data_IF_712203982083
#
_entry.id   IF_712203982083
#
_cell.length_a   1.000
_cell.length_b   1.000
_cell.length_c   1.000
_cell.angle_alpha   90.00
_cell.angle_beta   90.00
_cell.angle_gamma   90.00
#
_symmetry.space_group_name_H-M   'P 1'
#
loop_
_entity.id
_entity.type
_entity.pdbx_description
1 polymer ?
#
# COMPACT_ATOMS: atom_id res chain seq x y z
N UNK A 1 -9.83 16.69 0.70
CA UNK A 1 -9.25 16.18 2.31
C UNK A 1 -10.38 16.90 2.91
N UNK A 2 -10.70 16.63 4.19
CA UNK A 2 -11.81 17.61 5.13
C UNK A 2 -10.73 17.62 6.28
N UNK A 3 -9.89 17.15 6.61
CA UNK A 3 -9.24 16.39 7.88
C UNK A 3 -7.29 17.31 7.85
N UNK A 4 -7.67 17.87 8.77
CA UNK A 4 -6.58 18.68 9.50
C UNK A 4 -5.36 17.36 10.21
N UNK A 5 -4.39 17.13 9.34
CA UNK A 5 -3.29 15.51 9.75
C UNK A 5 -2.43 16.32 10.71
N UNK A 6 -2.10 17.72 11.20
CA UNK A 6 -1.21 17.83 12.27
C UNK A 6 -2.44 17.96 13.45
N UNK A 7 -3.51 18.66 13.15
CA UNK A 7 -4.67 19.06 14.56
C UNK A 7 -5.21 17.83 15.00
N UNK A 8 -5.54 16.87 14.21
CA UNK A 8 -6.05 15.65 14.12
C UNK A 8 -7.49 15.84 14.54
N UNK A 9 -7.85 16.65 13.66
CA UNK A 9 -9.22 17.27 13.70
C UNK A 9 -9.73 17.57 12.27
N UNK A 10 -10.96 17.98 12.09
CA UNK A 10 -11.50 18.33 10.77
C UNK A 10 -11.06 19.79 10.34
N UNK A 11 -11.02 20.67 9.20
CA UNK A 11 -10.26 21.70 9.13
C UNK A 11 -11.27 22.65 8.75
N UNK A 12 -11.77 23.33 9.66
CA UNK A 12 -12.33 24.80 9.78
C UNK A 12 -12.55 25.67 7.94
N UNK A 13 -11.20 25.73 8.04
CA UNK A 13 -11.21 26.63 6.53
C UNK A 13 -11.92 25.85 5.39
N UNK A 14 -11.74 24.39 5.56
CA UNK A 14 -11.82 23.32 4.44
C UNK A 14 -13.34 23.26 4.45
N UNK A 15 -13.98 22.80 5.51
CA UNK A 15 -15.76 22.94 5.73
C UNK A 15 -15.99 24.17 5.28
N UNK A 16 -15.57 25.45 6.00
CA UNK A 16 -16.11 26.72 5.42
C UNK A 16 -16.60 26.61 3.85
N UNK A 17 -15.32 26.40 3.02
CA UNK A 17 -15.40 26.33 1.56
C UNK A 17 -15.98 25.69 1.13
N UNK A 18 -16.04 24.24 1.52
CA UNK A 18 -17.60 23.15 1.22
C UNK A 18 -18.78 23.73 1.70
N UNK A 19 -19.05 24.46 2.58
CA UNK A 19 -20.74 24.40 3.25
C UNK A 19 -20.94 23.35 4.32
N UNK A 20 -19.77 23.10 4.78
CA UNK A 20 -20.10 21.96 5.54
C UNK A 20 -19.75 22.08 6.94
N UNK A 21 -20.58 21.82 7.99
CA UNK A 21 -20.59 22.17 9.19
C UNK A 21 -20.00 20.69 10.33
N UNK A 22 -19.18 21.37 11.52
CA UNK A 22 -18.99 19.67 11.77
C UNK A 22 -19.79 18.91 12.43
N UNK A 23 -20.67 19.76 13.23
CA UNK A 23 -21.83 18.56 13.32
C UNK A 23 -22.45 17.53 12.52
N UNK A 24 -21.70 17.90 11.24
CA UNK A 24 -22.36 16.91 9.89
C UNK A 24 -21.46 15.81 9.82
N UNK A 25 -20.27 15.55 10.37
CA UNK A 25 -19.31 15.55 10.59
C UNK A 25 -19.09 14.13 11.85
N UNK A 26 -18.76 12.90 11.92
CA UNK A 26 -18.30 12.06 12.66
C UNK A 26 -17.66 12.42 13.70
N UNK A 27 -16.89 12.75 14.83
CA UNK A 27 -16.40 12.90 16.21
C UNK A 27 -15.14 11.83 16.16
N UNK A 28 -13.61 12.60 15.76
CA UNK A 28 -12.67 12.43 15.62
C UNK A 28 -12.38 11.66 17.25
N UNK A 29 -11.60 11.08 16.92
CA UNK A 29 -10.96 10.00 17.99
C UNK A 29 -9.68 9.11 17.81
N UNK A 30 -8.76 9.36 18.40
CA UNK A 30 -7.54 8.79 18.43
C UNK A 30 -7.90 6.75 18.20
N UNK A 31 -6.72 6.31 17.13
CA UNK A 31 -6.89 4.68 17.50
C UNK A 31 -6.79 4.23 19.03
N UNK A 32 -7.50 3.33 19.31
CA UNK A 32 -7.64 2.82 20.70
C UNK A 32 -8.21 3.67 21.92
N UNK A 33 -8.97 4.35 21.53
CA UNK A 33 -9.77 5.07 22.52
C UNK A 33 -10.82 3.92 22.30
N UNK A 34 -11.31 4.21 23.98
CA UNK A 34 -12.54 3.45 24.09
C UNK A 34 -13.80 4.37 24.10
N UNK A 35 -14.52 3.93 23.29
CA UNK A 35 -15.86 4.74 22.54
C UNK A 35 -17.26 4.36 23.25
N UNK A 36 -16.73 3.09 24.20
CA UNK A 36 -17.97 2.77 25.42
C UNK A 36 -18.24 1.12 24.72
N UNK A 37 -19.92 0.53 25.09
CA UNK A 37 -20.06 -0.80 24.93
C UNK A 37 -21.40 -0.81 23.67
N UNK A 38 -21.12 -2.08 23.10
CA UNK A 38 -22.54 -2.21 22.17
C UNK A 38 -23.61 -2.26 23.30
N UNK A 39 -25.05 -1.75 22.29
CA UNK A 39 -26.50 -1.85 22.60
C UNK A 39 -26.50 -3.19 23.40
N UNK A 40 -27.50 -3.54 23.89
CA UNK A 40 -27.60 -4.94 25.11
C UNK A 40 -28.57 -5.63 23.78
N UNK A 41 -29.03 -4.95 22.37
CA UNK A 41 -30.40 -5.70 21.60
C UNK A 41 -28.95 -6.33 20.12
N UNK A 42 -27.98 -5.33 20.32
CA UNK A 42 -26.96 -5.49 19.42
C UNK A 42 -26.02 -7.07 19.77
N UNK A 43 -25.91 -6.82 21.41
CA UNK A 43 -25.03 -7.98 21.74
C UNK A 43 -25.98 -9.17 21.66
N UNK A 44 -27.03 -9.13 21.99
CA UNK A 44 -28.55 -10.20 21.59
C UNK A 44 -28.63 -10.72 20.40
N UNK A 45 -28.56 -9.92 19.12
CA UNK A 45 -28.48 -10.10 18.05
C UNK A 45 -27.22 -10.82 17.23
N UNK A 46 -25.98 -10.54 17.40
CA UNK A 46 -24.98 -10.71 17.28
C UNK A 46 -23.89 -11.88 17.96
N UNK A 47 -24.65 -12.23 18.96
CA UNK A 47 -24.58 -12.92 20.24
C UNK A 47 -22.73 -12.54 20.94
N UNK A 48 -22.91 -11.12 20.72
CA UNK A 48 -21.56 -10.85 21.28
C UNK A 48 -21.70 -10.32 22.84
N UNK A 49 -20.76 -10.86 24.03
CA UNK A 49 -20.99 -10.62 25.52
C UNK A 49 -21.08 -9.09 25.52
N UNK A 50 -22.04 -8.62 26.81
CA UNK A 50 -22.46 -7.25 27.11
C UNK A 50 -21.65 -6.65 27.25
N UNK A 51 -20.07 -7.19 28.00
CA UNK A 51 -19.22 -6.74 28.75
C UNK A 51 -17.88 -6.09 27.13
N UNK A 52 -18.29 -6.60 26.21
CA UNK A 52 -17.22 -6.18 25.16
C UNK A 52 -17.15 -4.87 24.90
N UNK A 53 -15.86 -4.15 24.73
CA UNK A 53 -15.93 -3.09 24.13
C UNK A 53 -15.86 -2.73 22.80
N UNK A 54 -16.12 -1.38 22.50
CA UNK A 54 -16.49 -0.59 21.20
C UNK A 54 -14.71 0.37 21.35
N UNK A 55 -13.76 -0.34 20.23
CA UNK A 55 -12.87 0.60 19.98
C UNK A 55 -12.00 1.37 18.91
N UNK A 56 -12.03 2.28 19.09
CA UNK A 56 -11.65 3.26 17.71
C UNK A 56 -10.29 2.66 16.98
N UNK A 57 -10.71 1.80 16.05
CA UNK A 57 -9.62 1.33 14.93
C UNK A 57 -9.11 2.33 14.02
N UNK A 58 -8.07 1.94 13.25
CA UNK A 58 -7.52 2.69 12.38
C UNK A 58 -7.70 2.29 11.25
N UNK A 59 -6.65 2.49 10.02
CA UNK A 59 -6.36 2.27 8.67
C UNK A 59 -5.95 1.42 8.24
N UNK A 60 -6.12 0.46 7.75
CA UNK A 60 -6.11 -0.92 7.27
C UNK A 60 -4.29 -1.04 7.64
N UNK A 61 -3.93 -0.45 6.69
CA UNK A 61 -2.16 -0.39 6.22
C UNK A 61 -1.24 0.09 7.12
N UNK A 62 -1.93 0.71 8.67
CA UNK A 62 -0.99 0.74 9.39
C UNK A 62 -1.58 -0.52 10.60
N UNK A 63 -2.63 -0.60 10.61
CA UNK A 63 -3.29 -1.92 11.51
C UNK A 63 -2.30 -2.76 10.93
N UNK A 64 -1.88 -3.55 9.96
CA UNK A 64 -1.13 -4.33 8.95
C UNK A 64 0.33 -3.96 9.33
N UNK A 65 0.70 -3.16 9.32
CA UNK A 65 1.83 -2.94 9.87
C UNK A 65 2.37 -2.77 11.05
N UNK A 66 2.00 -2.56 12.24
CA UNK A 66 1.66 -2.40 13.22
C UNK A 66 1.23 -4.12 13.82
N UNK A 67 0.65 -5.13 13.42
CA UNK A 67 -0.33 -6.57 13.81
C UNK A 67 1.18 -6.88 13.22
N UNK A 68 1.97 -6.82 12.50
CA UNK A 68 3.32 -7.79 12.31
C UNK A 68 4.76 -6.77 12.25
N UNK A 69 4.78 -5.85 14.20
CA UNK A 69 5.38 -5.64 14.76
C UNK A 69 6.59 -5.30 13.83
N UNK A 70 6.23 -4.25 12.66
CA UNK A 70 7.28 -3.51 11.95
C UNK A 70 6.80 -1.99 12.54
N UNK A 71 7.91 -1.77 13.65
CA UNK A 71 7.57 -0.42 14.62
C UNK A 71 9.12 0.26 14.90
N UNK A 72 9.20 1.27 13.23
CA UNK A 72 10.15 1.80 14.09
C UNK A 72 10.97 2.44 12.68
N UNK A 73 11.60 3.17 13.25
CA UNK A 73 12.26 4.21 12.11
C UNK A 73 13.37 2.53 11.28
N UNK A 74 13.92 2.69 10.37
CA UNK A 74 14.25 1.59 9.37
C UNK A 74 13.76 0.37 9.16
N UNK A 75 12.84 0.36 9.21
CA UNK A 75 11.69 -1.11 8.58
C UNK A 75 10.31 -0.34 7.85
N UNK A 76 9.91 -1.32 7.24
CA UNK A 76 8.96 -0.87 6.72
C UNK A 76 8.36 -1.95 5.95
N UNK A 77 7.24 -2.25 6.25
CA UNK A 77 5.89 -3.41 5.73
C UNK A 77 6.04 -3.67 4.10
N UNK A 78 6.35 -4.33 3.27
CA UNK A 78 5.85 -4.66 2.22
C UNK A 78 4.86 -5.46 1.63
N UNK A 79 3.27 -4.72 1.00
CA UNK A 79 2.82 -5.76 1.27
C UNK A 79 2.53 -5.67 -0.44
N UNK A 80 2.44 -7.54 -0.87
CA UNK A 80 2.58 -7.33 -2.42
C UNK A 80 1.00 -8.89 -2.05
N UNK A 81 -0.25 -7.70 -2.95
CA UNK A 81 -1.43 -8.65 -3.49
C UNK A 81 -2.15 -8.43 -4.41
N UNK A 82 -2.95 -8.25 -4.96
CA UNK A 82 -3.37 -7.40 -6.34
C UNK A 82 -2.60 -6.58 -7.01
N UNK A 83 -2.24 -5.83 -5.78
CA UNK A 83 -1.14 -4.39 -5.57
C UNK A 83 0.04 -4.41 -4.76
N UNK A 84 0.62 -3.44 -5.27
CA UNK A 84 1.98 -3.26 -4.22
C UNK A 84 2.28 -2.50 -3.15
N UNK A 85 2.49 -2.31 -2.20
CA UNK A 85 2.48 -1.15 -1.32
C UNK A 85 3.59 -1.12 -0.36
N UNK A 86 4.58 -0.31 0.12
CA UNK A 86 5.19 -0.05 1.00
C UNK A 86 4.40 0.57 2.07
N UNK A 87 4.23 -0.14 3.41
CA UNK A 87 3.99 0.70 4.54
C UNK A 87 5.25 1.18 5.45
N UNK A 88 5.42 2.74 5.53
CA UNK A 88 6.47 3.24 5.86
C UNK A 88 6.22 4.24 7.32
N UNK A 89 6.76 3.75 8.52
CA UNK A 89 6.06 5.16 9.57
C UNK A 89 7.37 6.33 9.45
N UNK A 90 6.81 7.24 10.01
CA UNK A 90 7.80 8.02 9.89
C UNK A 90 7.72 9.14 11.16
N UNK A 91 9.04 9.44 12.19
CA UNK A 91 8.61 9.79 13.46
C UNK A 91 8.12 11.26 13.33
N UNK A 92 7.54 12.22 12.07
CA UNK A 92 6.91 13.38 12.20
C UNK A 92 6.26 13.51 10.89
N UNK A 93 5.29 15.06 10.93
CA UNK A 93 4.24 14.63 9.68
C UNK A 93 5.75 15.25 8.11
N UNK A 94 5.48 14.32 7.16
CA UNK A 94 6.59 14.81 5.89
C UNK A 94 5.79 15.41 5.06
N UNK A 95 5.34 17.23 4.88
CA UNK A 95 4.28 17.74 3.54
C UNK A 95 5.04 17.50 2.55
N UNK A 96 6.10 17.65 2.23
CA UNK A 96 7.08 17.56 1.30
C UNK A 96 6.88 15.93 0.55
N UNK A 97 6.40 15.06 1.23
CA UNK A 97 5.99 14.03 0.14
C UNK A 97 5.08 14.28 -0.99
N UNK A 98 4.42 15.00 -0.49
CA UNK A 98 3.24 15.36 -1.54
C UNK A 98 3.75 15.49 -3.05
N UNK A 99 5.24 16.17 -3.07
CA UNK A 99 6.00 16.92 -4.19
C UNK A 99 6.44 15.87 -4.89
N UNK A 100 6.31 14.15 -4.24
CA UNK A 100 6.81 13.50 -4.88
C UNK A 100 5.51 12.16 -5.32
N UNK A 101 4.61 12.71 -5.02
CA UNK A 101 3.09 12.12 -5.30
C UNK A 101 2.73 11.33 -3.93
N UNK A 102 3.87 11.06 -2.86
CA UNK A 102 3.00 10.19 -2.01
C UNK A 102 2.33 10.92 -0.32
N UNK A 103 1.21 10.25 0.33
CA UNK A 103 0.83 11.25 1.39
C UNK A 103 1.52 10.54 2.73
N UNK A 104 1.16 12.15 3.32
CA UNK A 104 1.88 11.47 4.80
C UNK A 104 0.97 11.73 5.32
N UNK A 105 0.14 10.99 6.72
CA UNK A 105 -0.82 10.90 7.76
C UNK A 105 -0.77 10.44 8.74
N UNK A 106 -1.40 10.38 10.06
CA UNK A 106 -1.21 9.74 11.29
C UNK A 106 -0.95 8.45 10.81
N UNK A 107 -0.28 7.93 11.67
CA UNK A 107 -0.43 6.74 12.18
C UNK A 107 -1.22 6.13 13.06
N UNK A 108 -1.55 5.06 13.27
CA UNK A 108 -2.48 4.71 14.28
C UNK A 108 -1.69 4.28 15.67
N UNK A 109 0.05 4.56 16.26
CA UNK A 109 0.76 4.88 16.91
C UNK A 109 0.98 6.35 17.20
N UNK A 110 0.57 6.37 18.54
CA UNK A 110 0.26 7.88 18.91
C UNK A 110 1.89 9.02 18.72
N UNK A 111 1.32 9.79 18.11
CA UNK A 111 2.71 11.08 17.36
C UNK A 111 3.16 10.18 16.54
N UNK A 112 3.04 9.54 15.72
CA UNK A 112 3.74 8.86 14.17
C UNK A 112 2.99 9.26 13.22
N UNK A 113 3.65 9.17 12.01
CA UNK A 113 2.87 9.57 10.83
C UNK A 113 3.18 8.24 9.66
N UNK A 114 2.63 8.04 8.84
CA UNK A 114 2.93 7.36 7.54
C UNK A 114 2.72 7.21 6.75
N UNK A 115 3.25 7.22 5.31
CA UNK A 115 3.85 6.55 3.73
C UNK A 115 3.26 5.85 3.22
N UNK A 116 2.84 5.83 1.70
CA UNK A 116 2.03 4.44 1.38
C UNK A 116 2.85 4.77 0.11
N UNK A 117 3.95 4.34 -0.17
CA UNK A 117 4.52 4.31 -1.60
C UNK A 117 3.50 2.97 -2.47
N UNK A 118 3.22 3.02 -3.55
CA UNK A 118 2.93 1.71 -3.69
C UNK A 118 2.21 1.78 -5.28
N UNK A 119 1.77 1.16 -6.01
CA UNK A 119 1.40 0.59 -7.82
C UNK A 119 0.57 -0.20 -7.58
N UNK A 120 -0.52 0.29 -8.32
CA UNK A 120 -1.50 -0.72 -8.49
C UNK A 120 -1.74 -2.18 -9.42
N UNK A 121 -0.32 -1.85 -10.33
CA UNK A 121 0.04 -3.32 -11.09
C UNK A 121 0.88 -3.73 -9.82
N UNK A 122 0.63 -4.88 -9.50
CA UNK A 122 1.23 -5.58 -8.28
C UNK A 122 1.25 -7.00 -8.81
N UNK A 123 0.67 -8.07 -8.11
CA UNK A 123 0.39 -9.59 -8.47
C UNK A 123 -0.57 -9.18 -9.34
N UNK A 124 -1.58 -8.63 -10.02
CA UNK A 124 -2.26 -8.43 -10.76
C UNK A 124 -1.57 -8.76 -12.06
N UNK A 125 -0.53 -8.37 -12.76
CA UNK A 125 0.19 -8.86 -13.97
C UNK A 125 0.44 -10.18 -13.96
N UNK A 126 1.00 -11.05 -12.80
CA UNK A 126 0.92 -12.36 -12.65
C UNK A 126 -0.36 -12.52 -13.36
N UNK A 127 -1.49 -12.33 -12.64
CA UNK A 127 -2.64 -13.11 -13.18
C UNK A 127 -3.17 -12.64 -14.35
N UNK A 128 -2.52 -11.68 -14.83
CA UNK A 128 -2.80 -11.44 -16.59
C UNK A 128 -1.88 -12.36 -17.06
N UNK A 129 -0.41 -12.45 -17.20
CA UNK A 129 -0.03 -13.57 -17.09
C UNK A 129 -0.15 -15.12 -17.48
N UNK A 130 -0.81 -15.48 -16.26
CA UNK A 130 -1.49 -16.71 -16.13
C UNK A 130 -2.66 -16.88 -17.44
N UNK A 131 -3.59 -15.67 -17.08
CA UNK A 131 -4.60 -15.96 -17.92
C UNK A 131 -4.09 -15.52 -19.47
N UNK A 132 -3.29 -14.85 -20.31
CA UNK A 132 -2.88 -14.53 -21.45
C UNK A 132 -1.74 -15.10 -21.98
N UNK A 133 -1.23 -16.08 -21.51
CA UNK A 133 0.25 -16.79 -22.16
C UNK A 133 0.16 -18.30 -21.16
N UNK A 134 0.21 -18.65 -20.14
CA UNK A 134 -0.18 -19.49 -19.80
C UNK A 134 -0.90 -20.62 -19.34
N UNK A 135 -2.14 -20.62 -20.30
CA UNK A 135 -3.24 -21.07 -20.42
C UNK A 135 -4.09 -21.29 -18.90
N UNK A 136 -3.94 -20.52 -18.34
CA UNK A 136 -4.03 -20.32 -16.56
C UNK A 136 -4.14 -21.35 -15.65
N UNK A 137 -2.50 -21.47 -16.24
CA UNK A 137 -1.79 -22.06 -15.22
C UNK A 137 -1.95 -21.59 -13.42
N UNK A 138 -1.54 -22.51 -12.49
CA UNK A 138 -1.94 -21.79 -11.19
C UNK A 138 -0.43 -20.46 -11.00
N UNK A 139 -0.46 -20.18 -10.59
CA UNK A 139 0.69 -18.98 -9.89
C UNK A 139 1.68 -19.61 -9.32
N UNK A 140 1.71 -20.42 -9.02
CA UNK A 140 3.21 -21.34 -7.99
C UNK A 140 3.00 -22.36 -9.46
N UNK A 141 2.57 -22.58 -10.33
CA UNK A 141 3.05 -23.46 -11.84
C UNK A 141 4.24 -22.47 -12.59
N UNK A 142 3.75 -21.13 -12.54
CA UNK A 142 4.06 -20.10 -13.71
C UNK A 142 5.46 -19.82 -13.10
N UNK A 143 5.13 -19.60 -11.68
CA UNK A 143 6.69 -19.12 -10.78
C UNK A 143 7.79 -20.24 -10.98
N UNK A 144 7.52 -21.21 -10.80
CA UNK A 144 8.23 -22.73 -10.77
C UNK A 144 9.24 -22.67 -12.02
N UNK A 145 8.28 -22.24 -13.24
CA UNK A 145 8.72 -21.97 -15.02
C UNK A 145 9.74 -21.15 -14.78
N UNK A 146 9.76 -19.72 -14.14
CA UNK A 146 10.33 -18.94 -14.52
C UNK A 146 11.53 -18.78 -14.61
N UNK A 147 12.44 -17.86 -15.45
CA UNK A 147 13.80 -17.50 -16.03
C UNK A 147 14.45 -17.34 -14.50
N UNK A 148 15.48 -18.34 -14.58
CA UNK A 148 16.14 -18.11 -12.87
C UNK A 148 17.11 -16.79 -12.94
N UNK A 149 18.02 -16.47 -14.14
CA UNK A 149 18.78 -15.06 -14.17
C UNK A 149 17.84 -14.17 -14.60
N UNK A 150 18.51 -12.81 -14.07
CA UNK A 150 18.04 -11.51 -14.56
C UNK A 150 17.71 -11.45 -15.96
N UNK A 151 17.03 -10.83 -16.68
CA UNK A 151 16.64 -10.71 -18.08
C UNK A 151 17.19 -9.39 -18.47
N UNK A 152 17.15 -9.10 -19.72
CA UNK A 152 17.98 -8.02 -20.69
C UNK A 152 16.32 -7.31 -20.99
N UNK A 153 15.37 -7.71 -20.21
CA UNK A 153 14.18 -6.95 -20.96
C UNK A 153 13.92 -6.10 -20.03
N UNK A 154 13.34 -4.75 -20.55
CA UNK A 154 12.78 -4.03 -19.78
C UNK A 154 11.16 -3.18 -19.52
N UNK A 155 10.76 -4.08 -18.48
CA UNK A 155 9.08 -3.80 -18.20
C UNK A 155 8.81 -2.26 -17.87
N UNK A 156 7.97 -1.76 -18.23
CA UNK A 156 7.55 -1.11 -17.96
C UNK A 156 5.91 -1.68 -16.91
N UNK A 157 5.50 -1.63 -15.49
CA UNK A 157 4.55 -2.16 -15.45
C UNK A 157 2.96 -1.30 -15.22
N UNK A 158 3.02 -0.78 -16.08
CA UNK A 158 2.14 0.23 -16.27
C UNK A 158 0.59 -0.60 -16.93
N UNK A 159 0.35 -1.65 -16.21
CA UNK A 159 -0.81 -2.39 -16.81
C UNK A 159 -2.20 -1.66 -16.40
N UNK A 160 -1.89 -1.04 -15.32
CA UNK A 160 -3.04 -0.13 -14.97
C UNK A 160 -2.44 1.43 -14.91
N UNK A 161 -3.53 2.26 -14.06
CA UNK A 161 -3.02 3.27 -13.68
C UNK A 161 -1.79 3.23 -12.67
N UNK A 162 -0.55 3.85 -13.00
CA UNK A 162 0.44 3.98 -12.08
C UNK A 162 0.24 4.63 -10.44
N UNK A 163 0.90 3.94 -9.43
CA UNK A 163 0.68 4.69 -8.36
C UNK A 163 2.00 5.90 -8.38
N UNK A 164 2.49 5.41 -6.99
CA UNK A 164 3.65 6.53 -6.81
C UNK A 164 4.82 5.89 -7.30
N UNK A 165 5.83 7.12 -8.00
CA UNK A 165 5.29 8.42 -7.66
C UNK A 165 4.87 9.12 -8.80
N UNK A 166 4.71 8.67 -9.41
CA UNK A 166 4.12 9.09 -11.20
C UNK A 166 2.18 9.83 -10.92
N UNK A 167 1.43 8.58 -10.08
CA UNK A 167 0.40 9.16 -10.04
C UNK A 167 -0.79 9.56 -11.75
N UNK A 168 -0.24 8.66 -12.58
CA UNK A 168 -0.50 8.66 -13.96
C UNK A 168 -1.21 7.78 -14.38
N UNK A 169 -2.16 8.37 -14.56
CA UNK A 169 -3.91 6.88 -15.15
C UNK A 169 -3.48 7.33 -17.44
N UNK A 170 -2.86 7.37 -17.95
CA UNK A 170 -2.80 7.63 -19.24
C UNK A 170 -1.19 6.84 -19.53
N UNK A 171 -0.51 6.72 -18.68
CA UNK A 171 0.94 5.62 -19.09
C UNK A 171 0.32 4.18 -19.18
N UNK A 172 1.31 3.83 -20.01
CA UNK A 172 0.83 2.45 -20.71
C UNK A 172 2.01 1.61 -21.10
N UNK A 173 1.60 0.49 -20.14
CA UNK A 173 2.83 -1.15 -20.06
C UNK A 173 3.54 -1.43 -21.27
N UNK A 174 4.73 -1.40 -20.91
CA UNK A 174 5.92 -1.38 -22.32
C UNK A 174 6.52 -2.48 -22.31
N UNK A 175 7.18 -3.07 -23.37
CA UNK A 175 8.60 -4.35 -23.15
C UNK A 175 10.08 -4.02 -24.00
N UNK A 176 10.69 -3.46 -23.68
CA UNK A 176 11.79 -3.16 -24.38
C UNK A 176 13.02 -4.55 -24.30
N UNK A 177 13.35 -4.65 -25.83
CA UNK A 177 14.84 -5.48 -25.97
C UNK A 177 14.26 -6.59 -26.14
N UNK A 178 12.96 -7.04 -26.49
CA UNK A 178 12.77 -8.12 -27.59
C UNK A 178 13.39 -8.68 -28.91
N UNK A 179 13.44 -10.18 -28.27
CA UNK A 179 14.26 -10.51 -29.96
C UNK A 179 13.56 -12.19 -30.10
N UNK A 180 14.01 -12.70 -31.32
CA UNK A 180 12.98 -13.78 -31.61
C UNK A 180 13.55 -14.99 -30.29
N UNK A 181 14.80 -15.31 -29.55
CA UNK A 181 14.95 -16.09 -28.92
C UNK A 181 14.58 -16.02 -27.25
N UNK A 182 13.74 -14.51 -27.30
CA UNK A 182 13.32 -13.99 -26.13
C UNK A 182 11.83 -15.68 -25.96
N UNK A 183 12.15 -16.36 -24.88
CA UNK A 183 11.14 -17.41 -24.15
C UNK A 183 10.12 -16.36 -23.49
N UNK A 184 8.80 -17.20 -23.33
CA UNK A 184 8.22 -17.03 -22.43
C UNK A 184 8.20 -16.43 -21.05
N UNK A 185 9.54 -17.67 -20.46
CA UNK A 185 9.47 -17.57 -19.38
C UNK A 185 10.64 -16.65 -18.77
N UNK A 186 11.69 -15.99 -19.75
CA UNK A 186 12.17 -14.81 -19.61
C UNK A 186 11.44 -13.60 -20.03
N UNK A 187 9.84 -13.61 -20.46
CA UNK A 187 9.33 -12.15 -20.88
C UNK A 187 8.11 -12.74 -19.46
N UNK A 188 8.02 -13.67 -18.47
CA UNK A 188 7.62 -13.74 -17.22
C UNK A 188 8.40 -12.96 -16.39
N UNK A 189 9.84 -13.57 -15.84
CA UNK A 189 10.61 -12.96 -14.77
C UNK A 189 11.00 -11.62 -15.53
N UNK A 190 10.84 -10.93 -16.75
CA UNK A 190 11.02 -9.41 -16.59
C UNK A 190 9.76 -8.61 -16.43
N UNK A 191 8.53 -9.34 -16.21
CA UNK A 191 7.49 -8.90 -15.59
C UNK A 191 7.40 -8.61 -13.91
N UNK A 192 7.84 -9.89 -13.26
CA UNK A 192 8.04 -9.69 -12.29
C UNK A 192 9.53 -8.98 -11.96
N UNK A 193 10.51 -8.27 -12.76
CA UNK A 193 11.64 -7.39 -12.40
C UNK A 193 11.27 -6.20 -12.47
N UNK A 194 10.10 -5.50 -13.70
CA UNK A 194 9.47 -4.39 -13.94
C UNK A 194 9.06 -3.77 -12.36
N UNK A 195 7.97 -4.88 -12.19
CA UNK A 195 7.13 -4.33 -10.75
C UNK A 195 7.67 -4.14 -8.91
N UNK A 196 9.14 -5.12 -9.61
CA UNK A 196 10.28 -4.79 -8.49
C UNK A 196 10.83 -3.40 -8.63
N UNK A 197 11.27 -3.34 -9.65
CA UNK A 197 12.12 -1.53 -9.92
C UNK A 197 10.88 -0.70 -9.27
N UNK A 198 9.56 -1.18 -9.56
CA UNK A 198 9.08 0.34 -9.08
C UNK A 198 9.24 0.44 -7.98
N UNK A 199 8.89 -0.69 -7.09
CA UNK A 199 9.64 -0.60 -5.54
C UNK A 199 10.57 -0.09 -5.31
N UNK A 200 12.32 -0.40 -5.65
CA UNK A 200 12.68 0.04 -5.81
C UNK A 200 12.99 1.91 -6.28
N UNK A 201 12.68 2.10 -6.98
CA UNK A 201 11.97 3.10 -7.38
C UNK A 201 11.77 4.11 -6.10
N UNK A 202 10.97 3.96 -5.76
CA UNK A 202 9.65 4.35 -4.79
C UNK A 202 11.16 4.20 -3.23
N UNK A 203 11.91 3.35 -3.21
CA UNK A 203 12.86 2.90 -1.87
C UNK A 203 13.37 4.27 -1.97
N UNK A 204 14.18 4.17 -3.61
CA UNK A 204 15.31 5.66 -3.33
C UNK A 204 14.81 7.20 -3.30
N UNK A 205 13.71 6.82 -3.89
CA UNK A 205 12.97 8.31 -3.52
C UNK A 205 12.63 8.51 -1.80
N UNK A 206 11.99 7.78 -1.04
CA UNK A 206 11.90 7.77 0.18
C UNK A 206 13.25 7.87 0.67
N UNK A 207 14.36 7.57 0.69
CA UNK A 207 15.73 7.80 1.09
C UNK A 207 16.39 9.24 0.82
N UNK A 208 16.11 9.36 -0.28
CA UNK A 208 16.17 11.17 -0.97
C UNK A 208 15.22 11.85 -0.26
N UNK A 209 14.64 11.60 0.71
CA UNK A 209 14.16 12.56 1.64
C UNK A 209 14.38 12.37 3.04
N UNK A 210 15.25 11.75 3.18
CA UNK A 210 15.65 11.41 4.29
C UNK A 210 14.92 9.93 5.41
N UNK A 211 13.70 9.12 4.78
CA UNK A 211 13.20 8.10 5.54
C UNK A 211 13.99 6.60 5.02
N UNK A 212 14.73 6.08 5.83
CA UNK A 212 15.97 5.00 5.33
C UNK A 212 15.10 3.69 5.81
N UNK A 213 15.09 2.92 4.76
CA UNK A 213 14.46 1.80 4.55
C UNK A 213 15.46 0.51 4.69
N UNK A 214 16.12 -0.14 5.92
CA UNK A 214 16.89 -0.79 6.38
C UNK A 214 16.18 -2.71 5.90
N UNK A 215 14.96 -2.69 6.17
CA UNK A 215 14.45 -4.19 6.53
C UNK A 215 13.17 -3.79 5.89
N UNK A 216 12.54 -5.10 5.17
CA UNK A 216 11.29 -5.13 4.67
C UNK A 216 10.89 -6.26 4.97
N UNK A 217 9.38 -5.76 5.36
CA UNK A 217 8.55 -7.11 6.01
C UNK A 217 7.65 -7.22 4.90
N UNK A 218 7.87 -8.76 4.15
CA UNK A 218 6.64 -8.91 3.07
C UNK A 218 5.48 -9.50 3.93
N UNK A 219 4.46 -9.30 3.47
CA UNK A 219 2.56 -9.39 3.85
C UNK A 219 2.19 -9.40 2.54
N UNK A 220 1.34 -10.56 2.61
CA UNK A 220 0.39 -10.73 1.30
C UNK A 220 0.56 -11.86 0.98
N UNK A 221 -0.63 -12.31 -0.18
CA UNK A 221 -0.74 -13.89 -0.93
C UNK A 221 0.51 -13.82 -1.56
N UNK A 222 0.77 -12.93 -2.17
CA UNK A 222 2.35 -12.95 -3.19
C UNK A 222 3.67 -13.25 -2.20
N UNK A 223 3.72 -13.00 -0.81
CA UNK A 223 4.92 -13.49 -0.03
C UNK A 223 5.53 -14.44 0.08
N UNK A 224 4.56 -15.62 -0.35
CA UNK A 224 4.86 -17.13 -0.53
C UNK A 224 5.75 -17.79 -1.41
N UNK A 225 6.06 -16.77 -2.63
CA UNK A 225 6.64 -17.00 -3.71
C UNK A 225 8.26 -17.00 -3.83
#
# INVERSE_FOLDING_TARGET
MMFDVQKLAWSDEILKILGITKTQLPQVFKAGTLLGKPDKKICKQTGLPEDVCIVQGGHDQACSEYGCAVLGEGEAAYSLGTTETLICETSSFMPELRNIGLPSYPHIANGKFITLPGNFTGGNIIQWFCSQFAQNKSYQSVVAEMAQEPTKLLVLPHFTSTGSPYNDDSSAGAVIGLNIHTTKNEFFRALVEGVTYEILLNIRLLRKKGIKIMKLIAMGGVSQS
#
